data_IF_203799956897
#
_entry.id   IF_203799956897
#
_cell.length_a   1.000
_cell.length_b   1.000
_cell.length_c   1.000
_cell.angle_alpha   90.00
_cell.angle_beta   90.00
_cell.angle_gamma   90.00
#
_symmetry.space_group_name_H-M   'P 1'
#
loop_
_entity.id
_entity.type
_entity.pdbx_description
1 polymer ?
#
# COMPACT_ATOMS: atom_id res chain seq x y z
N UNK A 1 13.97 7.82 11.05
CA UNK A 1 13.53 7.36 9.91
C UNK A 1 13.25 6.04 10.66
N UNK A 2 12.15 5.78 10.13
CA UNK A 2 11.42 4.26 10.26
C UNK A 2 12.21 3.00 9.35
N UNK A 3 13.06 1.90 9.97
CA UNK A 3 13.54 1.51 8.82
C UNK A 3 12.38 0.38 8.51
N UNK A 4 12.41 0.44 7.03
CA UNK A 4 11.90 0.07 5.95
C UNK A 4 11.63 -1.82 6.01
N UNK A 5 12.86 -2.15 6.53
CA UNK A 5 12.17 -3.75 6.66
C UNK A 5 11.99 -3.83 8.36
N UNK A 6 12.19 -2.85 9.56
CA UNK A 6 11.12 -3.89 10.70
C UNK A 6 9.99 -3.19 9.97
N UNK A 7 9.46 -2.25 9.04
CA UNK A 7 8.06 -1.97 8.85
C UNK A 7 7.36 -3.35 8.09
N UNK A 8 8.09 -3.78 7.21
CA UNK A 8 7.60 -4.76 6.53
C UNK A 8 7.50 -6.24 7.51
N UNK A 9 8.60 -6.31 8.51
CA UNK A 9 8.71 -7.90 9.06
C UNK A 9 7.26 -7.06 10.14
N UNK A 10 7.54 -6.41 10.46
CA UNK A 10 6.08 -6.02 11.69
C UNK A 10 4.55 -6.36 10.67
N UNK A 11 4.55 -6.08 9.60
CA UNK A 11 3.57 -6.20 9.07
C UNK A 11 3.77 -7.79 8.38
N UNK A 12 4.20 -8.45 8.75
CA UNK A 12 4.21 -9.76 8.03
C UNK A 12 4.65 -10.18 6.92
N UNK A 13 5.10 -9.03 6.28
CA UNK A 13 5.32 -9.26 5.01
C UNK A 13 7.21 -9.67 4.47
N UNK A 14 7.64 -10.97 3.40
CA UNK A 14 8.87 -10.79 3.47
C UNK A 14 9.92 -9.37 3.28
N UNK A 15 10.59 -9.16 3.42
CA UNK A 15 11.46 -8.40 2.57
C UNK A 15 12.15 -8.66 1.55
N UNK A 16 11.69 -7.39 0.44
CA UNK A 16 12.40 -8.29 -0.79
C UNK A 16 12.79 -6.36 -1.54
N UNK A 17 13.56 -6.61 -2.25
CA UNK A 17 13.89 -5.54 -2.77
C UNK A 17 12.80 -4.70 -3.24
N UNK A 18 11.92 -5.25 -4.17
CA UNK A 18 10.68 -4.33 -4.82
C UNK A 18 9.87 -3.90 -3.85
N UNK A 19 9.75 -4.29 -2.64
CA UNK A 19 8.74 -3.87 -1.89
C UNK A 19 9.51 -2.97 -1.04
N UNK A 20 10.80 -2.76 -1.03
CA UNK A 20 11.52 -1.83 -0.38
C UNK A 20 11.49 -0.79 -1.04
N UNK A 21 11.54 -0.25 -2.55
CA UNK A 21 11.54 0.48 -2.97
C UNK A 21 10.56 0.92 -3.52
N UNK A 22 9.07 0.43 -4.01
CA UNK A 22 8.03 0.78 -3.57
C UNK A 22 7.53 1.92 -2.58
N UNK A 23 8.02 1.20 -1.06
CA UNK A 23 7.77 1.64 0.27
C UNK A 23 8.53 3.28 0.37
N UNK A 24 9.57 3.06 -0.22
CA UNK A 24 10.24 4.17 -0.09
C UNK A 24 9.74 5.15 -1.13
N UNK A 25 9.63 5.14 -2.23
CA UNK A 25 8.55 6.30 -2.91
C UNK A 25 7.18 6.82 -2.31
N UNK A 26 6.89 5.63 -1.79
CA UNK A 26 5.29 6.23 -1.14
C UNK A 26 5.86 6.74 0.23
N UNK A 27 7.03 6.58 1.14
CA UNK A 27 7.27 7.71 2.02
C UNK A 27 7.48 9.08 1.11
N UNK A 28 8.03 9.59 0.46
CA UNK A 28 8.79 10.48 -0.31
C UNK A 28 7.10 11.77 -0.08
N UNK A 29 7.76 12.85 0.45
CA UNK A 29 6.95 13.85 1.05
C UNK A 29 5.32 14.30 -0.19
N UNK A 30 6.37 14.17 -2.03
CA UNK A 30 5.36 14.48 -2.89
C UNK A 30 4.42 13.08 -3.45
N UNK A 31 4.72 12.28 -2.74
CA UNK A 31 3.91 10.98 -3.10
C UNK A 31 2.64 10.43 -1.80
N UNK A 32 2.29 11.24 -1.12
CA UNK A 32 1.19 10.82 -0.76
C UNK A 32 0.01 10.40 -0.88
N UNK A 33 -0.62 10.53 -2.19
CA UNK A 33 -1.36 10.19 -3.36
C UNK A 33 -1.13 9.38 -4.20
N UNK A 34 -0.61 8.89 -4.33
CA UNK A 34 -0.03 8.09 -5.54
C UNK A 34 -0.84 6.93 -7.19
N UNK A 35 -1.07 7.13 -8.01
CA UNK A 35 -1.94 5.94 -8.66
C UNK A 35 -0.69 4.69 -8.75
N UNK A 36 -0.85 3.70 -9.21
CA UNK A 36 -0.23 2.34 -9.53
C UNK A 36 1.05 2.94 -10.48
N UNK A 37 0.23 3.71 -11.31
CA UNK A 37 1.30 4.11 -13.01
C UNK A 37 1.64 5.52 -12.58
N UNK A 38 1.60 5.71 -11.79
CA UNK A 38 2.41 7.07 -11.14
C UNK A 38 3.53 7.18 -10.48
N UNK A 39 3.41 5.42 -9.50
CA UNK A 39 4.68 4.89 -8.81
C UNK A 39 5.92 4.67 -10.04
N UNK A 40 4.62 3.80 -10.88
CA UNK A 40 5.70 2.86 -11.66
C UNK A 40 6.60 3.82 -12.64
N UNK A 41 5.84 5.11 -12.76
CA UNK A 41 6.70 6.36 -13.92
C UNK A 41 8.18 6.37 -12.86
N UNK A 42 8.06 6.81 -11.58
CA UNK A 42 8.83 7.05 -10.78
C UNK A 42 10.33 6.22 -10.68
N UNK A 43 9.83 4.83 -10.05
CA UNK A 43 10.67 3.09 -10.21
C UNK A 43 11.28 3.34 -11.70
N UNK A 44 10.67 3.47 -12.69
CA UNK A 44 11.55 3.56 -13.86
C UNK A 44 12.64 5.06 -14.05
N UNK A 45 12.25 6.08 -13.89
CA UNK A 45 12.87 7.38 -13.56
C UNK A 45 13.99 7.14 -12.38
N UNK A 46 13.77 6.28 -11.50
CA UNK A 46 14.93 5.84 -10.46
C UNK A 46 15.94 5.35 -11.00
N UNK A 47 15.58 4.19 -12.29
CA UNK A 47 16.67 3.47 -12.93
C UNK A 47 16.18 1.78 -12.20
N UNK A 48 15.07 2.12 -11.03
CA UNK A 48 14.62 0.19 -11.29
C UNK A 48 14.15 -0.42 -12.13
N UNK A 49 14.46 -1.53 -11.93
CA UNK A 49 13.35 -2.92 -13.02
C UNK A 49 12.47 -3.62 -12.61
N UNK A 50 11.28 -2.55 -12.23
CA UNK A 50 10.26 -2.74 -11.25
C UNK A 50 9.20 -2.79 -12.47
N UNK A 51 8.85 -3.75 -12.87
CA UNK A 51 7.71 -4.04 -13.56
C UNK A 51 6.29 -3.33 -13.36
N UNK A 52 5.20 -2.95 -13.92
CA UNK A 52 4.05 -2.33 -13.29
C UNK A 52 3.10 -3.27 -12.84
N UNK A 53 2.85 -4.26 -13.40
CA UNK A 53 1.91 -5.80 -12.62
C UNK A 53 2.75 -6.21 -10.81
N UNK A 54 4.28 -5.78 -10.65
CA UNK A 54 5.26 -6.31 -9.47
C UNK A 54 4.34 -4.86 -8.49
N UNK A 55 3.82 -3.96 -9.12
CA UNK A 55 3.93 -2.26 -8.29
C UNK A 55 2.59 -2.64 -7.68
N UNK A 56 1.27 -3.39 -8.89
CA UNK A 56 0.00 -3.51 -8.21
C UNK A 56 0.21 -4.81 -6.96
N UNK A 57 0.84 -5.40 -7.49
CA UNK A 57 0.64 -7.20 -6.62
C UNK A 57 1.51 -6.28 -5.24
N UNK A 58 2.53 -5.55 -5.81
CA UNK A 58 2.97 -5.22 -3.94
C UNK A 58 1.75 -4.22 -3.30
N UNK A 59 1.64 -3.33 -4.04
CA UNK A 59 0.77 -2.12 -3.68
C UNK A 59 -0.64 -3.16 -2.64
N UNK A 60 -1.04 -4.30 -3.47
CA UNK A 60 -2.86 -5.16 -2.88
C UNK A 60 -1.86 -5.70 -1.62
N UNK A 61 -1.16 -6.24 -1.85
CA UNK A 61 -0.30 -6.64 -0.48
C UNK A 61 -0.12 -6.06 0.31
N UNK A 62 0.24 -4.38 0.56
CA UNK A 62 0.51 -3.43 1.21
C UNK A 62 -0.88 -3.36 2.10
N UNK A 63 -1.52 -2.63 0.80
CA UNK A 63 -3.07 -2.90 1.30
C UNK A 63 -3.79 -3.78 2.20
N UNK A 64 -3.22 -4.86 1.99
CA UNK A 64 -4.02 -6.16 2.85
C UNK A 64 -3.03 -6.26 3.88
N UNK A 65 -1.79 -5.23 4.02
CA UNK A 65 -0.65 -5.76 5.23
C UNK A 65 -1.61 -4.49 6.20
N UNK A 66 -2.16 -3.76 5.54
CA UNK A 66 -2.54 -2.57 6.14
C UNK A 66 -1.19 -0.97 6.38
N UNK A 67 -0.31 -1.27 5.57
CA UNK A 67 0.71 -0.46 5.24
C UNK A 67 0.59 0.81 4.44
N UNK A 68 -0.35 0.43 3.23
CA UNK A 68 -1.14 1.51 2.63
C UNK A 68 -2.84 1.95 2.71
N UNK A 69 -3.53 2.72 2.13
CA UNK A 69 -4.76 2.16 2.59
C UNK A 69 -5.56 2.97 0.97
N UNK A 70 -5.97 1.81 0.21
CA UNK A 70 -6.38 2.19 -1.16
C UNK A 70 -7.82 3.27 -1.14
N UNK A 71 -7.90 4.07 -1.57
CA UNK A 71 -8.52 4.88 -2.05
C UNK A 71 -9.46 5.34 -3.71
N UNK A 72 -10.55 4.77 -3.71
CA UNK A 72 -11.55 4.84 -4.87
C UNK A 72 -11.92 6.89 -5.28
N UNK A 73 -10.88 7.04 -5.99
CA UNK A 73 -11.22 8.60 -6.45
C UNK A 73 -12.17 8.59 -7.63
N UNK A 74 -13.54 9.15 -7.44
CA UNK A 74 -14.26 9.88 -8.73
C UNK A 74 -13.91 9.93 -9.68
N UNK A 75 -14.44 9.21 -11.18
CA UNK A 75 -14.09 8.97 -12.27
C UNK A 75 -12.76 7.80 -12.43
N UNK A 76 -12.86 6.53 -11.45
CA UNK A 76 -12.36 5.47 -11.48
C UNK A 76 -10.76 4.95 -10.80
N UNK A 77 -10.35 6.57 -10.66
CA UNK A 77 -8.99 6.47 -10.57
C UNK A 77 -8.92 5.96 -9.05
N UNK A 78 -7.66 4.58 -8.94
CA UNK A 78 -7.13 4.62 -7.47
C UNK A 78 -6.16 4.63 -7.10
N UNK A 79 -5.98 5.45 -5.94
CA UNK A 79 -4.50 6.33 -5.40
C UNK A 79 -4.69 5.59 -3.96
N UNK A 80 -3.09 5.48 -3.55
CA UNK A 80 -2.38 4.87 -2.54
C UNK A 80 -1.88 5.99 -1.18
N UNK A 81 -1.63 6.10 -0.53
CA UNK A 81 -1.11 6.59 1.00
C UNK A 81 -0.54 5.41 1.77
N UNK A 82 0.75 6.10 2.57
CA UNK A 82 1.29 5.60 3.21
C UNK A 82 0.21 5.99 4.86
N UNK A 83 -0.28 4.68 5.33
CA UNK A 83 -0.29 5.38 7.25
C UNK A 83 0.29 5.82 7.84
N UNK A 84 0.64 7.04 8.71
CA UNK A 84 1.41 7.48 9.56
C UNK A 84 0.91 6.86 10.80
N UNK A 85 -0.10 6.10 11.02
CA UNK A 85 -0.31 5.49 12.37
C UNK A 85 -0.10 3.99 11.76
N UNK A 86 0.54 3.45 10.78
CA UNK A 86 0.90 2.23 10.50
C UNK A 86 2.27 1.87 11.51
N UNK A 87 2.84 2.85 12.30
CA UNK A 87 3.93 2.44 13.55
C UNK A 87 2.86 2.10 14.66
N UNK A 88 4.08 0.91 15.11
CA UNK A 88 2.77 -0.24 16.28
C UNK A 88 2.00 0.49 17.16
N UNK A 89 1.37 1.37 17.60
CA UNK A 89 -0.08 1.13 17.99
C UNK A 89 -1.39 0.03 18.01
N UNK A 90 -1.63 -0.59 17.43
CA UNK A 90 -2.76 -1.76 18.44
C UNK A 90 -2.81 -2.95 18.08
N UNK A 91 -2.87 -3.71 19.39
CA UNK A 91 -3.31 -5.10 19.19
C UNK A 91 -4.24 -6.06 18.43
N UNK A 92 -5.38 -4.63 18.57
CA UNK A 92 -6.35 -5.62 18.72
C UNK A 92 -6.92 -5.22 16.93
N UNK A 93 -6.71 -4.94 15.77
CA UNK A 93 -6.84 -4.92 14.80
C UNK A 93 -7.61 -6.32 14.41
N UNK A 94 -8.32 -7.03 14.64
CA UNK A 94 -8.82 -8.51 14.35
C UNK A 94 -8.27 -8.76 12.55
N UNK A 95 -7.26 -9.53 12.48
CA UNK A 95 -7.00 -9.98 11.33
C UNK A 95 -7.83 -10.08 10.62
N UNK A 96 -8.74 -9.25 9.59
CA UNK A 96 -9.80 -9.66 8.83
C UNK A 96 -9.96 -11.10 7.99
N UNK A 97 -10.11 -11.72 8.32
CA UNK A 97 -10.30 -12.95 6.83
C UNK A 97 -10.32 -12.18 5.54
N UNK A 98 -10.02 -12.29 4.59
CA UNK A 98 -10.02 -11.91 2.77
C UNK A 98 -11.66 -11.44 2.95
N UNK A 99 -12.34 -13.03 3.21
CA UNK A 99 -13.57 -12.16 2.93
C UNK A 99 -14.41 -11.38 3.57
N UNK A 100 -13.89 -10.92 4.71
CA UNK A 100 -14.06 -9.68 5.90
C UNK A 100 -14.07 -8.45 5.48
N UNK A 101 -13.05 -8.51 4.35
CA UNK A 101 -12.32 -7.46 3.68
C UNK A 101 -13.80 -7.12 2.16
N UNK A 102 -14.10 -8.33 1.76
CA UNK A 102 -14.82 -8.26 0.69
C UNK A 102 -16.18 -7.50 0.93
N UNK A 103 -16.75 -7.82 2.20
CA UNK A 103 -17.87 -7.28 2.66
C UNK A 103 -17.70 -5.81 3.34
N UNK A 104 -16.72 -6.01 4.13
CA UNK A 104 -16.65 -4.01 4.62
C UNK A 104 -16.30 -2.93 2.82
N UNK A 105 -15.76 -3.53 2.07
CA UNK A 105 -15.47 -3.14 0.87
C UNK A 105 -17.20 -3.04 -0.23
N UNK A 106 -17.51 -3.98 -0.08
CA UNK A 106 -19.14 -3.50 -0.58
C UNK A 106 -19.68 -2.87 0.07
N UNK A 107 -20.35 -3.00 1.53
CA UNK A 107 -20.72 -1.93 2.35
C UNK A 107 -20.24 -0.39 2.38
N UNK A 108 -19.19 -0.17 1.57
CA UNK A 108 -18.61 1.68 1.29
C UNK A 108 -19.55 1.76 0.10
N UNK A 109 -19.57 1.05 -1.15
CA UNK A 109 -20.03 0.71 -2.11
C UNK A 109 -21.34 1.46 -2.17
N UNK A 110 -22.63 0.84 -1.33
CA UNK A 110 -23.76 0.97 -1.03
C UNK A 110 -24.25 1.41 0.05
N UNK A 111 -24.65 2.77 0.05
CA UNK A 111 -25.10 3.57 1.49
C UNK A 111 -26.66 2.75 1.54
N UNK A 112 -27.00 2.36 2.48
CA UNK A 112 -28.55 2.42 2.29
C UNK A 112 -29.25 3.83 3.04
#
# INVERSE_FOLDING_TARGET
>A
MTDNNTALKKAGLKVTLPRLKILEVLQEPDNHHVSAEDLYKRLIDMGEEIGLATVYRVLNQFDDAGIVTRHNFEGGKIRFRTDPAASPRSPDLPRLRQSDRIQRRLDRITPA
#
